data_IF_696709597550
#
_entry.id   IF_696709597550
#
_cell.length_a   1.000
_cell.length_b   1.000
_cell.length_c   1.000
_cell.angle_alpha   90.00
_cell.angle_beta   90.00
_cell.angle_gamma   90.00
#
_symmetry.space_group_name_H-M   'P 1'
#
loop_
_entity.id
_entity.type
_entity.pdbx_description
1 polymer ?
#
# COMPACT_ATOMS: atom_id res chain seq x y z
N UNK A 1 4.39 17.74 -19.85
CA UNK A 1 5.16 18.27 -19.33
C UNK A 1 4.92 18.15 -17.43
N UNK A 2 5.71 17.32 -17.55
CA UNK A 2 5.89 16.56 -16.22
C UNK A 2 6.52 17.78 -15.50
N UNK A 3 5.16 18.03 -14.33
CA UNK A 3 5.59 19.23 -12.88
C UNK A 3 6.22 18.65 -12.06
N UNK A 4 7.54 19.15 -11.60
CA UNK A 4 8.56 18.28 -10.46
C UNK A 4 7.87 19.12 -9.29
N UNK A 5 7.70 18.59 -8.13
CA UNK A 5 7.38 19.52 -6.56
C UNK A 5 8.44 19.95 -6.39
N UNK A 6 9.80 19.94 -6.80
CA UNK A 6 10.15 20.74 -5.71
C UNK A 6 11.38 21.65 -7.01
N UNK A 7 12.30 22.75 -6.47
CA UNK A 7 12.66 23.45 -7.34
C UNK A 7 14.64 23.34 -7.10
N UNK A 8 14.52 22.83 -5.88
CA UNK A 8 15.86 22.36 -5.30
C UNK A 8 15.81 21.90 -4.36
N UNK A 9 17.64 21.28 -4.48
CA UNK A 9 17.71 19.46 -4.15
C UNK A 9 17.80 19.88 -2.67
N UNK A 10 18.15 20.90 -1.62
CA UNK A 10 18.06 21.27 -0.74
C UNK A 10 16.56 21.37 -0.08
N UNK A 11 15.85 22.02 -0.97
CA UNK A 11 14.46 21.55 -0.70
C UNK A 11 13.73 20.45 -0.57
N UNK A 12 13.92 19.32 -1.23
CA UNK A 12 13.25 18.46 -2.12
C UNK A 12 14.46 17.45 -0.84
N UNK A 13 15.31 17.53 -0.35
CA UNK A 13 16.06 16.60 0.78
C UNK A 13 15.67 17.20 2.31
N UNK A 14 14.94 18.49 2.25
CA UNK A 14 14.35 18.62 4.04
C UNK A 14 13.35 18.32 3.50
N UNK A 15 12.33 18.22 2.70
CA UNK A 15 10.77 17.52 2.27
C UNK A 15 11.22 15.89 2.81
N UNK A 16 12.16 15.26 2.47
CA UNK A 16 12.53 13.90 2.61
C UNK A 16 12.59 13.78 3.78
N UNK A 17 13.65 14.83 4.66
CA UNK A 17 14.18 14.26 6.30
C UNK A 17 12.63 14.42 6.65
N UNK A 18 11.75 15.58 6.82
CA UNK A 18 10.20 15.56 7.33
C UNK A 18 9.36 14.37 7.21
N UNK A 19 9.57 13.82 5.92
CA UNK A 19 8.71 13.00 6.13
C UNK A 19 9.61 11.29 6.56
N UNK A 20 11.06 11.34 6.69
CA UNK A 20 11.63 10.70 7.57
C UNK A 20 11.34 10.56 9.20
N UNK A 21 11.39 11.53 9.08
CA UNK A 21 10.71 11.80 11.26
C UNK A 21 9.39 11.55 11.05
N UNK A 22 8.89 11.37 10.54
CA UNK A 22 7.25 11.15 10.20
C UNK A 22 6.67 9.69 10.49
N UNK A 23 7.60 9.23 9.24
CA UNK A 23 7.55 7.58 9.61
C UNK A 23 8.48 7.26 10.64
N UNK A 24 8.93 7.45 11.36
CA UNK A 24 9.77 7.09 12.56
C UNK A 24 9.06 7.37 14.14
N UNK A 25 7.98 8.25 13.59
CA UNK A 25 7.62 9.03 14.94
C UNK A 25 6.08 8.18 14.99
N UNK A 26 5.57 7.84 13.38
CA UNK A 26 4.47 6.74 13.76
C UNK A 26 4.74 5.18 13.95
N UNK A 27 5.98 5.09 13.95
CA UNK A 27 6.79 3.60 14.14
C UNK A 27 6.36 2.68 12.73
N UNK A 28 6.27 3.43 11.57
CA UNK A 28 6.27 2.70 10.25
C UNK A 28 8.08 2.27 9.71
N UNK A 29 8.88 2.80 10.83
CA UNK A 29 10.11 2.13 10.47
C UNK A 29 10.91 1.82 11.84
N UNK A 30 11.64 0.46 11.53
CA UNK A 30 12.51 0.39 13.05
C UNK A 30 13.96 0.74 12.38
N UNK A 31 14.54 0.72 13.44
CA UNK A 31 16.21 1.34 13.14
C UNK A 31 16.74 1.76 11.74
N UNK A 32 17.18 1.01 10.73
CA UNK A 32 17.48 1.63 9.70
C UNK A 32 16.66 1.32 8.33
N UNK A 33 15.56 0.81 8.87
CA UNK A 33 14.62 0.50 8.03
C UNK A 33 14.06 1.35 6.91
N UNK A 34 13.18 0.80 6.25
CA UNK A 34 12.32 1.99 4.94
C UNK A 34 13.39 2.83 3.72
N UNK A 35 12.64 3.37 3.01
CA UNK A 35 13.81 4.41 2.26
C UNK A 35 12.53 5.15 1.58
N UNK A 36 12.62 6.86 0.80
CA UNK A 36 12.54 7.80 0.54
C UNK A 36 12.79 8.24 -0.57
N UNK A 37 11.88 8.35 -1.53
CA UNK A 37 13.15 9.37 -2.95
C UNK A 37 12.31 9.93 -3.41
N UNK A 38 12.50 11.12 -4.10
CA UNK A 38 11.54 11.89 -4.47
C UNK A 38 12.53 12.65 -5.86
N UNK A 39 11.93 12.46 -7.04
CA UNK A 39 12.56 12.71 -8.59
C UNK A 39 12.54 14.09 -8.20
N UNK A 40 13.37 14.71 -8.93
CA UNK A 40 14.19 16.27 -9.29
C UNK A 40 13.60 17.14 -10.27
N UNK A 41 14.03 15.93 -11.16
CA UNK A 41 13.62 15.94 -12.80
C UNK A 41 13.69 14.82 -13.80
N UNK A 42 13.77 14.83 -14.83
CA UNK A 42 13.70 13.25 -15.63
C UNK A 42 15.22 12.89 -15.42
N UNK A 43 15.97 13.12 -14.78
CA UNK A 43 16.99 13.07 -14.73
C UNK A 43 17.61 12.20 -13.30
N UNK A 44 17.65 13.17 -12.56
CA UNK A 44 17.79 13.24 -11.19
C UNK A 44 16.79 12.73 -9.86
N UNK A 45 17.61 11.76 -9.24
CA UNK A 45 16.90 11.72 -7.80
C UNK A 45 16.97 11.87 -6.67
N UNK A 46 16.70 11.99 -5.70
CA UNK A 46 17.12 12.34 -4.59
C UNK A 46 16.22 11.09 -3.41
N UNK A 47 17.50 10.38 -2.77
CA UNK A 47 17.37 9.65 -1.67
C UNK A 47 17.91 9.15 -0.50
N UNK A 48 16.74 8.86 0.47
CA UNK A 48 17.21 8.57 1.94
C UNK A 48 18.60 7.21 1.07
N UNK A 49 19.76 7.52 2.41
CA UNK A 49 20.81 6.74 2.73
C UNK A 49 20.90 5.19 2.94
N UNK A 50 21.15 4.50 2.69
CA UNK A 50 21.47 2.96 3.28
C UNK A 50 22.11 2.88 4.81
N UNK A 51 21.52 2.63 5.50
CA UNK A 51 22.08 2.23 7.09
C UNK A 51 21.84 3.36 8.04
N UNK A 52 21.05 4.37 7.46
CA UNK A 52 20.20 5.20 8.36
C UNK A 52 19.20 5.19 8.60
N UNK A 53 18.36 5.95 10.07
CA UNK A 53 17.41 6.18 11.08
C UNK A 53 16.63 7.25 10.41
N UNK A 54 15.45 6.83 9.88
CA UNK A 54 15.19 7.98 9.18
C UNK A 54 14.77 8.79 9.87
N UNK A 55 14.45 8.71 11.44
CA UNK A 55 13.85 9.85 12.24
C UNK A 55 15.53 10.92 12.66
N UNK A 56 16.69 10.65 12.00
CA UNK A 56 17.88 11.01 12.62
C UNK A 56 18.91 11.29 11.28
N UNK A 57 18.51 11.72 10.23
CA UNK A 57 19.04 11.88 9.23
C UNK A 57 19.67 13.82 9.27
N UNK A 58 20.51 14.05 8.69
CA UNK A 58 20.41 15.65 8.30
C UNK A 58 20.12 15.66 6.50
N UNK A 59 20.77 16.87 6.04
CA UNK A 59 20.53 17.58 4.97
C UNK A 59 21.88 16.88 4.02
N UNK A 60 22.92 17.00 4.83
CA UNK A 60 24.01 16.06 3.93
C UNK A 60 24.39 14.69 3.73
N UNK A 61 23.26 13.53 4.54
CA UNK A 61 22.96 12.55 4.46
C UNK A 61 22.19 12.01 3.00
N UNK A 62 21.45 12.95 2.80
CA UNK A 62 20.75 12.78 1.41
C UNK A 62 21.58 12.33 0.09
N UNK A 63 21.29 11.06 -0.63
CA UNK A 63 22.34 10.97 -1.75
C UNK A 63 21.39 11.16 -3.13
N UNK A 64 22.27 12.23 -3.92
CA UNK A 64 21.51 12.13 -5.37
C UNK A 64 22.14 11.09 -6.46
N UNK A 65 21.51 10.61 -7.08
CA UNK A 65 21.81 9.17 -8.02
C UNK A 65 21.07 10.06 -9.50
N UNK A 66 21.24 8.83 -10.10
CA UNK A 66 21.07 9.50 -11.64
C UNK A 66 19.66 8.06 -11.76
N UNK A 67 19.15 8.38 -12.80
CA UNK A 67 17.65 6.99 -13.57
C UNK A 67 18.17 6.09 -13.79
N UNK A 68 19.17 5.90 -13.56
CA UNK A 68 20.67 4.18 -13.73
C UNK A 68 20.98 4.03 -12.05
N UNK A 69 20.40 4.54 -11.52
CA UNK A 69 21.05 4.23 -9.92
C UNK A 69 22.77 4.83 -9.78
N UNK A 70 23.20 5.43 -10.44
CA UNK A 70 24.85 5.86 -10.44
C UNK A 70 24.71 7.35 -9.33
N UNK A 71 25.42 7.22 -8.07
CA UNK A 71 25.42 8.01 -7.59
C UNK A 71 26.03 9.48 -8.04
N UNK A 72 25.40 10.25 -7.92
CA UNK A 72 26.34 11.85 -8.15
C UNK A 72 26.95 12.70 -7.39
N UNK A 73 25.99 12.46 -6.29
CA UNK A 73 26.68 13.13 -4.67
C UNK A 73 25.82 13.08 -3.53
N UNK A 74 26.13 13.37 -2.41
CA UNK A 74 26.18 12.88 -0.88
C UNK A 74 26.87 12.20 -0.16
N UNK A 75 26.83 12.23 0.85
CA UNK A 75 27.65 11.68 1.84
C UNK A 75 27.54 10.46 2.04
N UNK A 76 26.52 9.77 1.85
CA UNK A 76 25.85 8.28 1.96
C UNK A 76 25.97 7.19 0.80
N UNK A 77 25.67 5.84 1.32
CA UNK A 77 25.44 5.05 -0.01
C UNK A 77 24.08 4.91 -0.52
N UNK A 78 23.64 4.87 -1.65
CA UNK A 78 22.52 4.59 -2.17
C UNK A 78 21.83 3.56 -1.14
N UNK A 79 20.56 3.56 -1.04
CA UNK A 79 19.85 2.43 -0.73
C UNK A 79 19.74 1.42 -1.76
N UNK A 80 20.07 -0.33 -1.01
CA UNK A 80 19.66 -1.25 -1.93
C UNK A 80 18.78 -1.65 -2.43
N UNK A 81 17.26 -0.64 -2.19
CA UNK A 81 16.22 -0.83 -3.02
C UNK A 81 16.07 0.20 -3.47
N UNK A 82 16.67 0.85 -4.02
CA UNK A 82 16.51 2.30 -4.98
C UNK A 82 16.11 1.72 -6.04
N UNK A 83 16.17 0.41 -6.68
CA UNK A 83 15.94 0.18 -7.81
C UNK A 83 14.77 -0.38 -8.17
N UNK A 84 13.83 -0.66 -6.91
CA UNK A 84 12.58 -0.44 -6.94
C UNK A 84 11.43 0.72 -7.34
N UNK A 85 12.29 1.70 -6.41
CA UNK A 85 12.30 3.26 -6.79
C UNK A 85 12.03 3.84 -8.21
N UNK A 86 13.38 3.52 -8.69
CA UNK A 86 13.37 3.89 -10.07
C UNK A 86 12.64 3.32 -11.15
N UNK A 87 12.10 1.97 -11.06
CA UNK A 87 11.40 1.12 -11.81
C UNK A 87 9.65 1.52 -11.51
N UNK A 88 9.56 2.57 -10.28
CA UNK A 88 8.12 3.23 -10.30
C UNK A 88 8.29 4.20 -10.94
N UNK A 89 9.55 4.79 -10.59
CA UNK A 89 9.80 6.45 -11.84
C UNK A 89 9.84 6.02 -13.33
N UNK A 90 10.09 5.31 -13.56
CA UNK A 90 10.40 4.44 -15.18
C UNK A 90 8.38 3.98 -16.14
N UNK A 91 7.91 3.49 -14.79
CA UNK A 91 6.68 2.78 -15.57
C UNK A 91 5.25 4.14 -14.94
N UNK A 92 5.97 4.98 -14.27
CA UNK A 92 4.90 5.60 -13.66
C UNK A 92 5.60 7.02 -13.98
N UNK A 93 5.60 7.65 -15.02
CA UNK A 93 5.78 9.32 -15.51
C UNK A 93 5.33 10.50 -14.05
N UNK A 94 3.89 10.29 -13.88
CA UNK A 94 3.31 10.84 -13.34
C UNK A 94 3.79 10.81 -11.66
N UNK A 95 4.52 10.01 -11.35
CA UNK A 95 5.16 9.91 -9.66
C UNK A 95 6.52 10.41 -9.76
N UNK A 96 6.35 11.25 -8.48
CA UNK A 96 7.83 12.24 -8.52
C UNK A 96 7.73 11.87 -7.06
N UNK A 97 6.98 10.96 -6.31
CA UNK A 97 8.20 10.42 -4.52
C UNK A 97 7.40 9.25 -4.77
N UNK A 98 8.09 8.15 -3.60
CA UNK A 98 7.69 6.98 -3.66
C UNK A 98 8.69 7.04 -1.88
N UNK A 99 7.68 6.12 -1.06
CA UNK A 99 8.34 6.08 0.13
C UNK A 99 7.72 4.82 0.52
N UNK A 100 8.41 3.69 0.84
CA UNK A 100 8.80 2.55 1.78
C UNK A 100 8.98 2.61 2.82
N UNK A 101 8.08 1.78 3.47
CA UNK A 101 8.22 1.54 5.22
C UNK A 101 7.80 0.05 5.48
N UNK A 102 8.10 -0.16 6.74
CA UNK A 102 7.49 -1.39 7.23
C UNK A 102 6.65 -1.31 8.76
N UNK A 103 5.24 -0.61 8.36
CA UNK A 103 3.91 -0.41 9.08
C UNK A 103 3.30 -1.59 9.48
N UNK A 104 3.54 -1.70 10.98
CA UNK A 104 3.87 -3.25 11.54
C UNK A 104 2.09 -3.99 11.42
N UNK A 105 0.79 -3.39 11.30
CA UNK A 105 -0.12 -3.78 10.82
C UNK A 105 -0.24 -4.24 9.20
N UNK A 106 0.13 -3.54 8.61
CA UNK A 106 0.27 -3.75 7.07
C UNK A 106 1.34 -4.76 6.55
N UNK A 107 2.40 -4.43 7.34
CA UNK A 107 3.75 -5.69 6.83
C UNK A 107 2.79 -7.11 7.57
N UNK A 108 2.36 -7.11 8.64
CA UNK A 108 1.82 -8.33 9.07
C UNK A 108 0.89 -9.05 7.99
N UNK A 109 -0.48 -8.12 7.39
CA UNK A 109 -1.24 -8.47 6.38
C UNK A 109 0.15 -8.92 5.21
N UNK A 110 1.31 -8.59 5.05
CA UNK A 110 1.69 -8.69 3.86
C UNK A 110 2.61 -9.94 4.37
N UNK A 111 3.09 -10.25 5.63
CA UNK A 111 4.21 -11.62 6.04
C UNK A 111 2.89 -12.73 5.86
N UNK A 112 1.81 -12.28 6.21
CA UNK A 112 0.39 -13.44 6.12
C UNK A 112 -0.10 -13.93 4.98
N UNK A 113 0.88 -13.51 4.04
CA UNK A 113 0.37 -13.40 2.26
C UNK A 113 -1.13 -12.73 1.97
N UNK A 114 -1.81 -11.76 2.45
CA UNK A 114 -3.20 -11.05 3.13
C UNK A 114 -2.47 -10.05 2.09
N UNK A 115 -3.88 -9.96 0.68
CA UNK A 115 -4.01 -8.44 0.60
C UNK A 115 -4.45 -7.78 1.30
N UNK A 116 -5.32 -6.28 0.85
CA UNK A 116 -5.79 -5.55 1.36
C UNK A 116 -6.81 -5.15 0.22
N UNK A 117 -7.42 -6.09 -0.03
CA UNK A 117 -8.59 -5.77 -1.42
C UNK A 117 -9.88 -5.62 -0.84
N UNK A 118 -10.40 -5.65 0.31
CA UNK A 118 -11.71 -5.56 1.08
C UNK A 118 -12.25 -4.49 0.78
N UNK A 119 -13.64 -4.25 0.15
CA UNK A 119 -14.09 -3.17 -0.24
C UNK A 119 -15.12 -2.88 1.80
N UNK A 120 -14.14 -2.67 2.42
CA UNK A 120 -14.97 -2.25 3.60
C UNK A 120 -15.06 -0.73 3.93
N UNK A 121 -14.17 -0.02 3.65
CA UNK A 121 -14.32 1.32 3.49
C UNK A 121 -14.35 2.59 2.68
N UNK A 122 -15.14 3.36 2.23
CA UNK A 122 -15.40 4.36 1.43
C UNK A 122 -14.37 5.29 1.17
N UNK A 123 -13.62 5.63 1.92
CA UNK A 123 -12.35 6.40 1.71
C UNK A 123 -11.07 6.30 1.12
N UNK A 124 -11.71 4.35 1.59
CA UNK A 124 -10.04 3.56 0.69
C UNK A 124 -10.31 3.34 -0.47
N UNK A 125 -11.74 2.97 -0.70
CA UNK A 125 -12.02 2.90 -2.09
C UNK A 125 -12.14 4.52 -3.04
N UNK A 126 -11.98 5.39 -3.13
CA UNK A 126 -11.75 6.85 -3.12
C UNK A 126 -10.59 6.86 -3.27
N UNK A 127 -9.60 6.72 -2.43
CA UNK A 127 -7.76 7.42 -2.32
C UNK A 127 -7.46 6.26 -3.18
N UNK A 128 -6.85 4.92 -2.53
CA UNK A 128 -6.40 3.93 -3.21
C UNK A 128 -7.23 2.74 -4.12
N UNK A 129 -8.41 2.34 -3.98
CA UNK A 129 -8.93 1.57 -4.84
C UNK A 129 -8.86 0.33 -4.13
N UNK A 130 -8.13 -0.17 -4.00
CA UNK A 130 -7.28 -1.82 -3.42
C UNK A 130 -5.96 -1.54 -2.93
N UNK A 131 -5.21 -2.13 -2.23
CA UNK A 131 -3.80 -2.50 -1.92
C UNK A 131 -3.37 -3.74 -2.47
N UNK A 132 -2.70 -4.14 -3.04
CA UNK A 132 -2.72 -5.13 -3.54
C UNK A 132 -1.35 -5.96 -3.14
N UNK A 133 -1.43 -7.40 -3.12
CA UNK A 133 0.00 -7.94 -2.66
C UNK A 133 1.01 -8.44 -3.66
N UNK A 134 2.15 -8.31 -3.77
CA UNK A 134 2.88 -8.50 -4.41
C UNK A 134 3.81 -9.54 -4.00
N UNK A 135 3.92 -11.10 -5.01
CA UNK A 135 4.60 -11.75 -4.33
C UNK A 135 6.78 -11.47 -3.45
N UNK A 136 6.88 -12.61 -3.22
CA UNK A 136 7.76 -11.97 -2.54
C UNK A 136 9.53 -12.04 -3.45
N UNK A 137 9.95 -10.70 -3.09
CA UNK A 137 11.09 -10.68 -4.03
C UNK A 137 12.19 -10.52 -3.09
N UNK A 138 13.58 -11.14 -3.04
CA UNK A 138 14.29 -10.93 -2.31
C UNK A 138 15.15 -9.54 -1.62
N UNK A 139 15.34 -8.96 -0.91
CA UNK A 139 15.73 -7.69 -0.61
C UNK A 139 17.20 -7.21 -1.19
N UNK A 140 17.78 -6.16 -1.40
CA UNK A 140 18.83 -5.99 -1.60
C UNK A 140 19.67 -6.51 -3.06
N UNK A 141 18.27 -7.52 -3.89
CA UNK A 141 18.80 -8.10 -5.61
C UNK A 141 17.82 -7.49 -6.43
N UNK A 142 17.62 -7.42 -7.29
CA UNK A 142 17.01 -7.46 -8.63
C UNK A 142 16.14 -7.73 -8.22
N UNK A 143 15.41 -9.04 -7.77
CA UNK A 143 14.28 -10.12 -7.70
C UNK A 143 13.41 -8.82 -6.84
N UNK A 144 13.16 -7.68 -6.27
CA UNK A 144 12.68 -7.00 -5.57
C UNK A 144 12.05 -6.35 -6.34
N UNK A 145 12.00 -6.15 -7.78
CA UNK A 145 11.05 -5.53 -8.63
C UNK A 145 10.69 -6.51 -9.66
N UNK A 146 11.07 -7.73 -9.57
CA UNK A 146 9.77 -8.57 -10.62
C UNK A 146 8.79 -8.49 -10.58
N UNK A 147 8.01 -8.57 -8.45
CA UNK A 147 6.74 -9.07 -8.80
C UNK A 147 5.98 -7.77 -8.51
N UNK A 148 6.91 -6.80 -8.21
CA UNK A 148 6.31 -5.26 -8.24
C UNK A 148 5.72 -5.11 -9.67
N UNK A 149 6.57 -4.69 -10.84
CA UNK A 149 6.45 -4.61 -12.17
C UNK A 149 5.17 -4.72 -12.66
N UNK A 150 4.50 -5.87 -12.81
CA UNK A 150 3.21 -5.57 -13.16
C UNK A 150 2.24 -5.18 -12.53
N UNK A 151 2.28 -4.54 -11.44
CA UNK A 151 1.48 -3.77 -10.22
C UNK A 151 1.58 -2.28 -10.50
N UNK A 152 2.80 -1.89 -10.63
CA UNK A 152 3.37 -0.34 -10.91
C UNK A 152 1.83 0.43 -11.59
N UNK A 153 2.15 -0.23 -12.58
CA UNK A 153 1.01 0.99 -13.49
C UNK A 153 -0.66 1.15 -12.89
N UNK A 154 -0.92 0.09 -11.98
CA UNK A 154 -2.18 0.20 -11.85
C UNK A 154 -2.96 0.29 -10.25
N UNK A 155 -1.35 0.62 -9.61
CA UNK A 155 -2.05 1.12 -8.35
C UNK A 155 -1.04 2.12 -7.24
N UNK A 156 -1.33 2.97 -6.54
CA UNK A 156 -0.17 3.50 -5.95
C UNK A 156 0.48 2.96 -4.84
N UNK A 157 -0.28 1.87 -4.46
CA UNK A 157 0.52 1.11 -2.96
C UNK A 157 0.25 -0.09 -2.65
N UNK A 158 1.42 -0.62 -2.59
CA UNK A 158 1.50 -1.96 -3.06
C UNK A 158 1.94 -2.43 -1.66
N UNK A 159 1.38 -3.82 -1.18
CA UNK A 159 2.27 -5.06 -0.14
C UNK A 159 2.80 -5.66 -0.96
N UNK A 160 4.16 -5.62 -0.12
CA UNK A 160 5.22 -6.76 -0.43
C UNK A 160 5.74 -7.82 0.38
N UNK A 161 5.21 -9.45 -0.19
CA UNK A 161 5.08 -10.62 0.78
C UNK A 161 6.47 -10.77 1.75
N UNK A 162 6.46 -10.66 3.04
CA UNK A 162 7.37 -11.00 3.90
C UNK A 162 7.98 -9.59 3.93
N UNK A 163 8.18 -8.03 3.55
CA UNK A 163 8.72 -7.21 3.52
C UNK A 163 8.24 -6.09 4.37
N UNK A 164 7.02 -5.59 3.04
CA UNK A 164 6.50 -4.10 3.80
C UNK A 164 5.38 -3.43 2.79
N UNK A 165 6.16 -2.79 2.20
CA UNK A 165 4.78 -1.49 2.45
C UNK A 165 5.74 -0.79 0.87
N UNK A 166 5.03 -0.51 -0.58
CA UNK A 166 5.78 0.64 -1.11
C UNK A 166 4.08 1.68 -1.45
N UNK A 167 4.45 2.85 -1.06
CA UNK A 167 3.70 3.82 -2.10
C UNK A 167 4.17 5.15 -2.41
N UNK A 168 3.39 5.49 -3.73
CA UNK A 168 4.09 6.84 -4.35
C UNK A 168 2.98 7.50 -5.15
N UNK A 169 3.30 9.02 -5.46
CA UNK A 169 2.69 9.68 -5.88
C UNK A 169 2.98 10.77 -6.37
N UNK A 170 2.31 11.76 -6.74
CA UNK A 170 3.04 13.05 -7.62
C UNK A 170 3.76 13.77 -6.95
N UNK A 171 3.26 13.79 -5.60
CA UNK A 171 4.10 14.48 -4.58
C UNK A 171 4.50 13.47 -2.97
N UNK A 172 6.09 14.20 -2.57
CA UNK A 172 6.32 13.65 -1.42
C UNK A 172 4.81 13.24 -0.22
N UNK A 173 4.21 14.25 -0.29
CA UNK A 173 3.06 14.42 1.10
C UNK A 173 2.29 13.08 0.52
N UNK A 174 2.00 13.80 -0.92
CA UNK A 174 0.91 12.31 -1.46
C UNK A 174 0.79 10.67 -0.88
N UNK A 175 2.87 10.89 -1.25
CA UNK A 175 3.43 9.09 -1.10
C UNK A 175 2.75 9.02 0.09
N UNK A 176 3.40 9.86 1.04
CA UNK A 176 3.38 9.69 2.52
C UNK A 176 1.82 9.62 3.07
N UNK A 177 1.12 10.38 2.66
CA UNK A 177 -0.71 10.31 3.05
C UNK A 177 -0.92 8.89 2.81
N UNK A 178 -0.58 8.40 1.42
CA UNK A 178 -1.30 6.88 0.98
C UNK A 178 -0.54 5.54 2.10
N UNK A 179 0.98 6.02 2.61
CA UNK A 179 1.68 4.98 3.67
C UNK A 179 0.54 5.39 4.92
N UNK A 180 0.41 6.17 5.50
CA UNK A 180 -0.74 6.08 6.83
C UNK A 180 -1.74 5.63 6.30
N UNK A 181 -2.47 5.90 5.10
CA UNK A 181 -3.81 5.36 5.03
C UNK A 181 -3.53 3.59 4.57
N UNK A 182 -2.80 3.16 4.23
CA UNK A 182 -2.46 2.00 4.15
C UNK A 182 -2.53 0.97 5.59
N UNK A 183 -1.98 1.74 6.18
CA UNK A 183 -1.53 1.26 7.67
C UNK A 183 -2.62 1.42 8.46
N UNK A 184 -3.59 2.63 8.06
CA UNK A 184 -4.95 2.68 9.16
C UNK A 184 -6.61 1.70 8.55
N UNK A 185 -5.98 1.68 7.22
CA UNK A 185 -6.98 0.73 6.67
C UNK A 185 -6.51 -1.19 6.80
N UNK A 186 -5.24 -1.51 7.09
CA UNK A 186 -4.33 -2.90 7.26
C UNK A 186 -4.99 -3.05 9.46
N UNK A 187 -5.30 -1.55 10.14
CA UNK A 187 -5.21 -2.11 11.65
C UNK A 187 -6.89 -2.04 11.55
N UNK A 188 -7.63 -1.59 10.86
CA UNK A 188 -9.18 -1.76 10.47
C UNK A 188 -9.61 -3.03 10.18
N UNK A 189 -8.96 -3.35 9.00
CA UNK A 189 -9.03 -5.11 8.39
C UNK A 189 -9.40 -6.31 9.74
N UNK A 190 -7.72 -5.67 10.61
CA UNK A 190 -7.52 -6.72 11.76
C UNK A 190 -8.75 -6.50 12.63
N UNK A 191 -9.02 -5.70 13.15
CA UNK A 191 -10.43 -5.65 13.87
C UNK A 191 -11.07 -6.07 13.37
N UNK A 192 -11.55 -5.93 12.04
CA UNK A 192 -12.82 -6.72 11.22
C UNK A 192 -12.82 -8.23 11.29
N UNK A 193 -11.25 -8.95 11.02
CA UNK A 193 -11.39 -9.92 11.11
C UNK A 193 -11.15 -10.88 12.83
N UNK A 194 -10.49 -9.89 13.44
CA UNK A 194 -10.96 -10.35 15.07
C UNK A 194 -12.33 -10.71 15.37
N UNK A 195 -12.90 -9.25 14.93
CA UNK A 195 -14.53 -9.53 14.88
C UNK A 195 -15.30 -10.94 14.17
N UNK A 196 -14.72 -11.43 13.58
CA UNK A 196 -15.10 -12.82 12.36
C UNK A 196 -16.29 -12.19 11.52
N UNK A 197 -16.59 -11.02 11.32
CA UNK A 197 -17.67 -10.73 10.71
C UNK A 197 -17.48 -9.45 9.27
N UNK A 198 -17.90 -9.79 8.06
CA UNK A 198 -17.45 -8.15 6.93
C UNK A 198 -18.65 -7.97 6.95
N UNK A 199 -18.48 -7.06 6.61
CA UNK A 199 -19.75 -5.68 5.62
C UNK A 199 -19.27 -5.25 4.71
N UNK A 200 -19.12 -5.62 3.48
CA UNK A 200 -18.44 -5.15 2.47
C UNK A 200 -19.82 -4.41 1.83
N UNK A 201 -18.83 -3.32 1.45
CA UNK A 201 -19.44 -2.70 0.74
C UNK A 201 -19.87 -3.32 -1.07
N UNK A 202 -21.45 -3.09 -1.62
CA UNK A 202 -22.07 -3.64 -3.08
C UNK A 202 -20.56 -2.99 -4.44
N UNK A 203 -21.11 -3.76 -5.04
CA UNK A 203 -20.60 -3.31 -6.84
C UNK A 203 -20.58 -1.61 -6.87
N UNK A 204 -22.51 -1.63 -6.87
CA UNK A 204 -22.76 -0.85 -7.48
C UNK A 204 -22.34 0.66 -6.41
N UNK A 205 -22.45 0.39 -5.09
CA UNK A 205 -21.45 1.25 -4.12
C UNK A 205 -19.98 1.95 -4.45
N UNK A 206 -19.21 0.46 -4.69
CA UNK A 206 -18.08 0.96 -4.93
C UNK A 206 -17.60 1.70 -6.53
N UNK A 207 -18.17 1.22 -7.60
CA UNK A 207 -18.63 1.98 -8.70
C UNK A 207 -18.66 3.74 -8.39
N UNK A 208 -19.66 3.93 -7.53
CA UNK A 208 -20.38 5.17 -7.44
C UNK A 208 -19.19 5.97 -7.13
N UNK A 209 -18.38 5.21 -6.38
CA UNK A 209 -17.29 5.65 -5.58
C UNK A 209 -16.02 6.00 -6.44
N UNK A 210 -16.00 5.19 -6.95
CA UNK A 210 -14.80 5.47 -8.15
C UNK A 210 -14.80 6.22 -8.69
N UNK A 211 -16.19 6.44 -9.69
CA UNK A 211 -16.43 7.44 -10.10
C UNK A 211 -16.44 9.00 -9.43
N UNK A 212 -16.11 9.07 -8.44
CA UNK A 212 -16.21 10.30 -7.97
C UNK A 212 -14.51 10.27 -7.50
N UNK A 213 -13.78 9.53 -7.82
CA UNK A 213 -12.19 9.96 -7.63
C UNK A 213 -11.32 10.74 -8.11
N UNK A 214 -12.10 11.03 -9.29
CA UNK A 214 -11.06 12.31 -9.99
C UNK A 214 -11.65 13.77 -8.93
N UNK A 215 -12.79 13.66 -9.15
CA UNK A 215 -13.85 15.15 -8.48
C UNK A 215 -13.60 15.10 -6.88
N UNK A 216 -13.31 14.38 -6.38
CA UNK A 216 -13.14 14.73 -4.81
C UNK A 216 -11.96 14.63 -4.43
N UNK A 217 -10.75 13.67 -5.52
CA UNK A 217 -9.48 13.90 -4.48
C UNK A 217 -8.56 14.51 -5.72
N UNK A 218 -9.20 14.76 -6.90
CA UNK A 218 -7.98 14.85 -8.33
C UNK A 218 -6.88 13.95 -8.40
N UNK A 219 -7.87 12.54 -8.00
CA UNK A 219 -6.93 11.32 -8.51
C UNK A 219 -7.13 11.54 -9.80
N UNK A 220 -6.44 11.08 -11.10
CA UNK A 220 -5.86 11.00 -12.17
C UNK A 220 -5.36 9.95 -12.50
N UNK A 221 -5.31 9.20 -11.62
CA UNK A 221 -4.43 7.62 -11.52
C UNK A 221 -5.47 6.51 -11.88
N UNK A 222 -4.49 5.71 -12.63
CA UNK A 222 -5.65 4.55 -13.43
C UNK A 222 -7.42 4.34 -12.81
N UNK A 223 -7.74 5.48 -13.75
CA UNK A 223 -9.27 5.38 -13.35
C UNK A 223 -10.11 3.62 -14.23
N UNK A 224 -9.40 3.27 -14.52
CA UNK A 224 -9.98 1.54 -14.89
C UNK A 224 -10.12 0.37 -13.34
N UNK A 225 -10.90 0.34 -13.14
CA UNK A 225 -11.17 -0.74 -12.06
C UNK A 225 -10.27 -2.21 -12.54
N UNK A 226 -9.21 -2.58 -11.73
CA UNK A 226 -8.97 -3.97 -11.67
C UNK A 226 -9.58 -4.80 -11.75
N UNK A 227 -9.83 -5.84 -12.59
CA UNK A 227 -10.69 -7.56 -11.84
C UNK A 227 -10.47 -7.27 -10.70
N UNK A 228 -11.42 -8.00 -9.79
CA UNK A 228 -11.04 -8.70 -8.19
C UNK A 228 -10.75 -8.07 -7.51
N UNK A 229 -10.44 -6.47 -7.82
CA UNK A 229 -9.83 -5.54 -6.97
C UNK A 229 -10.62 -4.00 -7.02
N UNK A 230 -11.78 -3.74 -5.96
CA UNK A 230 -11.52 -4.51 -4.69
C UNK A 230 -12.74 -5.60 -4.67
N UNK A 231 -12.64 -6.51 -3.53
CA UNK A 231 -13.35 -7.42 -3.36
C UNK A 231 -14.60 -7.17 -2.92
N UNK A 232 -15.75 -7.12 -3.28
CA UNK A 232 -16.97 -6.50 -3.20
C UNK A 232 -18.06 -7.64 -2.39
N UNK A 233 -19.06 -6.80 -2.00
CA UNK A 233 -20.30 -8.13 -1.40
C UNK A 233 -20.50 -8.59 -2.59
N UNK A 234 -20.78 -10.07 -2.87
CA UNK A 234 -21.33 -11.04 -3.65
C UNK A 234 -22.90 -10.11 -3.54
N UNK A 235 -23.54 -10.30 -4.80
CA UNK A 235 -25.10 -10.22 -5.08
C UNK A 235 -25.76 -10.87 -3.97
N UNK A 236 -26.67 -11.34 -3.29
CA UNK A 236 -27.35 -12.23 -2.25
C UNK A 236 -27.92 -13.17 -3.34
N UNK A 237 -27.51 -14.23 -3.53
CA UNK A 237 -28.48 -15.37 -4.05
C UNK A 237 -29.62 -15.86 -3.55
N UNK A 238 -29.88 -15.41 -2.31
CA UNK A 238 -31.21 -15.13 -1.82
C UNK A 238 -31.65 -13.71 -1.55
N UNK A 239 -33.08 -13.71 -2.17
CA UNK A 239 -33.82 -12.29 -1.51
C UNK A 239 -33.74 -12.29 -0.22
N UNK A 240 -33.57 -11.29 0.46
CA UNK A 240 -33.48 -10.93 2.12
C UNK A 240 -34.61 -11.43 2.22
N UNK A 241 -34.73 -12.50 3.05
CA UNK A 241 -35.87 -13.51 4.23
C UNK A 241 -36.47 -12.38 4.97
N UNK A 242 -37.54 -11.65 4.39
CA UNK A 242 -38.21 -10.91 5.44
C UNK A 242 -38.66 -11.92 6.67
N UNK A 243 -38.11 -11.84 7.32
CA UNK A 243 -38.11 -12.93 8.74
C UNK A 243 -36.80 -12.81 10.23
N UNK A 244 -36.21 -11.82 10.56
CA UNK A 244 -35.54 -11.89 11.24
C UNK A 244 -36.48 -12.09 12.93
N UNK A 245 -36.43 -13.14 13.10
CA UNK A 245 -36.72 -13.68 14.48
C UNK A 245 -37.22 -15.25 14.12
N UNK A 246 -36.96 -16.49 13.17
CA UNK A 246 -37.19 -17.71 13.26
C UNK A 246 -35.73 -17.94 14.04
N UNK A 247 -35.91 -18.21 15.56
CA UNK A 247 -35.27 -19.10 16.41
C UNK A 247 -35.46 -20.13 16.29
N UNK A 248 -34.48 -20.75 15.25
CA UNK A 248 -34.31 -22.18 14.91
C UNK A 248 -34.35 -23.20 16.85
N UNK A 249 -35.14 -23.90 17.03
CA UNK A 249 -34.60 -24.62 17.98
C UNK A 249 -34.12 -26.31 17.79
N UNK A 250 -32.88 -26.49 17.99
CA UNK A 250 -31.97 -27.84 17.39
C UNK A 250 -32.38 -28.59 18.86
N UNK A 251 -32.42 -29.66 18.72
CA UNK A 251 -32.19 -30.68 19.76
C UNK A 251 -30.72 -30.96 19.96
N UNK A 252 -29.83 -31.26 21.15
CA UNK A 252 -28.66 -31.77 21.47
C UNK A 252 -28.66 -32.55 20.25
N UNK A 253 -29.29 -34.14 19.80
CA UNK A 253 -29.10 -34.59 19.18
C UNK A 253 -28.55 -34.69 17.30
N UNK A 254 -30.06 -33.57 16.86
CA UNK A 254 -29.54 -32.78 15.91
C UNK A 254 -28.44 -31.49 15.36
N UNK A 255 -27.77 -30.92 16.69
CA UNK A 255 -26.76 -30.17 16.58
C UNK A 255 -25.35 -30.90 16.85
N UNK A 256 -25.27 -32.12 16.94
CA UNK A 256 -24.30 -32.99 16.93
C UNK A 256 -24.47 -33.87 15.87
N UNK A 257 -25.19 -34.14 14.94
CA UNK A 257 -25.26 -34.98 13.89
C UNK A 257 -25.02 -33.77 12.98
N UNK A 258 -25.38 -32.42 12.68
CA UNK A 258 -25.06 -31.68 11.89
C UNK A 258 -23.57 -31.40 12.42
N UNK A 259 -22.91 -31.11 12.91
CA UNK A 259 -21.80 -31.35 13.40
C UNK A 259 -20.56 -32.78 12.74
N UNK A 260 -21.07 -33.58 12.66
CA UNK A 260 -20.55 -34.79 11.92
C UNK A 260 -20.58 -34.63 10.57
N UNK A 261 -21.81 -34.45 10.20
CA UNK A 261 -21.99 -34.44 8.52
C UNK A 261 -21.09 -32.81 7.92
N UNK A 262 -20.61 -32.10 8.79
CA UNK A 262 -19.48 -31.34 7.94
C UNK A 262 -18.37 -31.33 8.62
N UNK A 263 -17.97 -32.18 9.40
CA UNK A 263 -16.47 -32.48 9.59
C UNK A 263 -16.33 -34.09 8.73
N UNK A 264 -17.49 -34.51 8.30
CA UNK A 264 -17.30 -36.10 7.25
C UNK A 264 -17.22 -35.24 6.24
N UNK A 265 -17.54 -34.25 5.58
CA UNK A 265 -17.47 -33.70 4.28
C UNK A 265 -15.84 -32.86 4.03
N UNK A 266 -14.90 -32.72 4.83
CA UNK A 266 -13.54 -31.88 5.15
C UNK A 266 -12.57 -32.90 5.02
N UNK A 267 -12.90 -34.50 4.36
CA UNK A 267 -12.23 -35.54 4.05
C UNK A 267 -12.09 -35.84 2.47
#
# INVERSE_FOLDING_TARGET
MNVFEFKTENEAARAILEIGRRVWEKGFVAASDGNISARLNDREVIATPSGRSKGFMHVEDIVKVDMQGRKISGKGKPSTELPMHLLIYRLRPDVNAVVHCHPPTATGFAAAGMALDRALISEIILSLGCVPLAGYGTPATDDITKPLEPLIPSYDAILMANHGVVCYGPTLDNAYFKMETVEHFARINLVVKILGRENLLSREEVDKLFSRRGSVYGIQSPTEYVPGCPVVAEPSRYPAMAGENEVFSVTKSELIDLIQQVLEHRK
#
